data_IF_781872198689
#
_entry.id   IF_781872198689
#
_cell.length_a   1.000
_cell.length_b   1.000
_cell.length_c   1.000
_cell.angle_alpha   90.00
_cell.angle_beta   90.00
_cell.angle_gamma   90.00
#
_symmetry.space_group_name_H-M   'P 1'
#
loop_
_entity.id
_entity.type
_entity.pdbx_description
1 polymer ?
#
# COMPACT_ATOMS: atom_id res chain seq x y z
N UNK A 1 -0.58 19.93 -12.19
CA UNK A 1 -0.04 20.91 -11.25
C UNK A 1 0.52 19.79 -10.10
N UNK A 2 1.35 19.49 -10.23
CA UNK A 2 2.32 18.38 -9.40
C UNK A 2 2.71 18.92 -8.17
N UNK A 3 2.01 18.20 -7.27
CA UNK A 3 2.13 18.37 -5.90
C UNK A 3 3.84 17.94 -5.32
N UNK A 4 4.50 18.13 -5.32
CA UNK A 4 6.17 17.56 -4.91
C UNK A 4 5.54 17.55 -3.21
N UNK A 5 5.25 16.11 -2.78
CA UNK A 5 5.73 15.49 -1.42
C UNK A 5 7.05 14.84 -1.27
N UNK A 6 8.17 15.86 -0.38
CA UNK A 6 8.64 15.36 0.30
C UNK A 6 8.12 13.72 0.92
N UNK A 7 9.49 12.83 1.32
CA UNK A 7 9.26 11.36 1.59
C UNK A 7 7.94 11.16 2.46
N UNK A 8 6.86 10.46 1.97
CA UNK A 8 5.78 10.46 3.23
C UNK A 8 6.01 8.89 3.75
N UNK A 9 5.63 8.97 4.69
CA UNK A 9 5.56 7.78 6.19
C UNK A 9 4.82 6.74 4.50
N UNK A 10 5.16 5.58 5.02
CA UNK A 10 4.12 4.72 4.65
C UNK A 10 2.62 4.33 5.37
N UNK A 11 1.60 4.47 4.91
CA UNK A 11 0.42 4.84 5.34
C UNK A 11 -0.79 4.10 4.50
N UNK A 12 -1.52 4.12 5.18
CA UNK A 12 -2.90 3.49 4.79
C UNK A 12 -3.01 3.86 3.64
N UNK A 13 -2.98 3.53 1.99
CA UNK A 13 -3.73 4.16 0.56
C UNK A 13 -5.16 3.48 0.53
N UNK A 14 -4.81 1.90 0.54
CA UNK A 14 -6.40 1.46 0.13
C UNK A 14 -6.27 0.61 0.84
N UNK A 15 -7.61 0.30 1.61
CA UNK A 15 -8.77 -1.40 1.88
C UNK A 15 -10.05 -1.52 1.51
N UNK A 16 -9.80 -2.99 1.19
CA UNK A 16 -11.02 -3.45 0.54
C UNK A 16 -11.59 -4.73 1.20
N UNK A 17 -12.51 -4.55 1.79
CA UNK A 17 -12.98 -5.38 2.52
C UNK A 17 -13.97 -6.56 1.86
N UNK A 18 -13.68 -8.07 1.73
CA UNK A 18 -14.69 -8.45 1.24
C UNK A 18 -14.02 -10.56 0.89
N UNK A 19 -14.56 -10.49 0.28
CA UNK A 19 -13.76 -11.63 -0.98
C UNK A 19 -12.52 -12.06 -1.59
N UNK A 20 -11.87 -10.80 -1.13
CA UNK A 20 -10.42 -10.08 -2.09
C UNK A 20 -9.34 -10.85 -1.45
N UNK A 21 -8.06 -11.00 -2.58
CA UNK A 21 -6.82 -11.22 -2.17
C UNK A 21 -6.15 -10.46 -3.59
N UNK A 22 -5.04 -10.43 -3.52
CA UNK A 22 -3.83 -9.84 -4.19
C UNK A 22 -3.07 -10.99 -5.46
N UNK A 23 -2.60 -10.32 -6.31
CA UNK A 23 -1.25 -10.63 -7.06
C UNK A 23 -0.84 -9.78 -7.11
N UNK A 24 0.44 -9.69 -7.22
CA UNK A 24 1.43 -8.72 -8.06
C UNK A 24 2.33 -9.46 -9.05
N UNK A 25 2.76 -8.38 -10.13
CA UNK A 25 3.91 -8.26 -11.10
C UNK A 25 4.44 -7.47 -11.56
N UNK A 26 5.39 -7.31 -12.15
CA UNK A 26 6.32 -6.88 -12.21
C UNK A 26 8.08 -6.83 -12.99
N UNK A 27 8.87 -6.31 -13.14
CA UNK A 27 10.36 -6.24 -13.37
C UNK A 27 11.29 -5.26 -13.04
N UNK A 28 12.52 -5.88 -12.98
CA UNK A 28 13.58 -4.75 -13.00
C UNK A 28 13.91 -4.40 -14.15
N UNK A 29 14.54 -2.99 -14.10
CA UNK A 29 15.29 -2.34 -15.31
C UNK A 29 16.78 -2.84 -15.36
N UNK A 30 17.12 -3.46 -14.37
CA UNK A 30 18.82 -3.32 -13.83
C UNK A 30 19.13 -4.80 -15.00
N UNK A 31 20.19 -4.57 -15.62
CA UNK A 31 21.05 -5.92 -16.10
C UNK A 31 21.11 -6.65 -15.53
N UNK A 32 21.64 -6.54 -13.93
CA UNK A 32 22.20 -7.54 -13.16
C UNK A 32 22.11 -6.54 -11.40
N UNK A 33 22.60 -6.94 -10.82
CA UNK A 33 22.90 -6.65 -9.51
C UNK A 33 23.99 -5.62 -9.22
N UNK A 34 23.88 -4.90 -8.76
CA UNK A 34 24.44 -3.25 -9.11
C UNK A 34 25.74 -3.35 -7.96
N UNK A 35 25.32 -3.99 -6.72
CA UNK A 35 26.82 -4.33 -5.95
C UNK A 35 27.53 -5.71 -6.50
N UNK A 36 27.27 -6.26 -7.90
CA UNK A 36 28.63 -7.40 -8.26
C UNK A 36 28.56 -7.14 -9.30
N UNK A 37 28.36 -6.30 -10.55
CA UNK A 37 28.90 -6.10 -11.59
C UNK A 37 29.10 -4.42 -11.82
N UNK A 38 29.84 -4.16 -12.19
CA UNK A 38 30.84 -3.11 -12.10
C UNK A 38 30.36 -2.15 -13.82
N UNK A 39 30.31 -2.96 -14.46
CA UNK A 39 29.85 -2.80 -16.19
C UNK A 39 29.25 -1.90 -16.71
N UNK A 40 28.14 -1.48 -16.00
CA UNK A 40 26.84 -1.07 -16.16
C UNK A 40 26.57 0.06 -15.43
N UNK A 41 26.30 1.37 -15.78
CA UNK A 41 25.48 2.36 -14.69
C UNK A 41 24.49 3.00 -15.98
N UNK A 42 23.56 2.11 -16.52
CA UNK A 42 22.40 2.58 -17.47
C UNK A 42 21.32 1.61 -16.24
N UNK A 43 20.01 1.50 -17.49
CA UNK A 43 19.03 0.58 -16.94
C UNK A 43 18.37 0.01 -18.74
N UNK A 44 17.99 -1.06 -18.54
CA UNK A 44 17.43 -1.93 -19.92
C UNK A 44 16.10 -0.62 -20.46
N UNK A 45 16.23 -0.29 -21.08
CA UNK A 45 14.91 0.17 -22.31
C UNK A 45 13.48 0.26 -21.50
N UNK A 46 13.03 -1.10 -21.48
CA UNK A 46 11.89 -1.80 -21.15
C UNK A 46 12.53 -3.43 -20.36
N UNK A 47 11.41 -3.85 -19.86
CA UNK A 47 10.84 -4.83 -19.57
C UNK A 47 9.58 -5.79 -19.42
N UNK A 48 9.74 -6.74 -18.96
CA UNK A 48 7.93 -7.47 -19.56
C UNK A 48 7.36 -8.53 -17.79
N UNK A 49 6.41 -8.46 -17.56
CA UNK A 49 5.90 -9.17 -16.81
C UNK A 49 4.50 -10.16 -17.44
N UNK A 50 4.03 -10.81 -16.47
CA UNK A 50 3.28 -11.56 -17.25
C UNK A 50 1.61 -11.98 -16.00
N UNK A 51 0.58 -11.12 -16.22
CA UNK A 51 -0.67 -11.38 -15.19
C UNK A 51 -0.99 -12.71 -15.34
N UNK A 52 -1.28 -13.48 -14.69
CA UNK A 52 -2.15 -15.04 -15.03
C UNK A 52 -2.90 -14.86 -13.48
N UNK A 53 -4.24 -14.55 -14.04
CA UNK A 53 -5.67 -14.83 -12.90
C UNK A 53 -6.31 -15.83 -13.49
N UNK A 54 -6.84 -16.57 -12.46
CA UNK A 54 -7.67 -17.17 -13.11
C UNK A 54 -9.66 -16.97 -13.35
N UNK A 55 -10.06 -18.03 -14.26
CA UNK A 55 -11.47 -17.28 -14.63
C UNK A 55 -12.17 -16.76 -13.00
N UNK A 56 -12.27 -17.60 -12.32
CA UNK A 56 -12.92 -17.29 -10.83
C UNK A 56 -12.36 -15.64 -10.15
N UNK A 57 -11.64 -15.30 -10.64
CA UNK A 57 -10.49 -13.96 -10.01
C UNK A 57 -10.68 -12.66 -11.05
N UNK A 58 -11.87 -11.64 -9.89
CA UNK A 58 -12.22 -10.85 -11.04
C UNK A 58 -11.89 -9.41 -10.25
N UNK A 59 -10.77 -8.59 -11.24
CA UNK A 59 -10.56 -7.47 -10.69
C UNK A 59 -11.21 -6.48 -9.93
N UNK A 60 -10.69 -5.91 -9.57
CA UNK A 60 -11.32 -4.72 -7.95
C UNK A 60 -10.68 -3.29 -8.50
N UNK A 61 -9.32 -3.44 -8.19
CA UNK A 61 -8.59 -2.52 -8.33
C UNK A 61 -6.78 -3.08 -9.13
N UNK A 62 -6.09 -2.23 -9.64
CA UNK A 62 -4.88 -2.04 -9.83
C UNK A 62 -4.19 -0.92 -9.64
N UNK A 63 -2.69 -1.25 -9.47
CA UNK A 63 -2.54 0.44 -8.99
C UNK A 63 -0.67 -0.27 -9.30
N UNK A 64 -0.25 0.94 -10.74
CA UNK A 64 1.27 0.35 -11.35
C UNK A 64 2.28 1.55 -10.16
N UNK A 65 3.27 1.18 -10.30
CA UNK A 65 4.25 1.10 -9.25
C UNK A 65 5.50 1.61 -10.23
N UNK A 66 6.22 2.96 -10.28
CA UNK A 66 7.64 2.62 -10.67
C UNK A 66 8.48 3.68 -10.12
N UNK A 67 9.89 3.08 -10.32
CA UNK A 67 10.78 3.72 -9.20
C UNK A 67 12.32 4.39 -9.74
N UNK A 68 13.03 4.40 -9.74
CA UNK A 68 14.44 4.73 -9.87
C UNK A 68 15.60 6.35 -9.42
N UNK A 69 16.30 6.47 -9.79
CA UNK A 69 17.19 6.96 -9.46
C UNK A 69 17.08 8.39 -10.09
N UNK A 70 17.42 9.45 -8.97
CA UNK A 70 16.86 10.45 -9.45
C UNK A 70 15.32 11.48 -9.10
N UNK A 71 15.49 12.37 -10.08
CA UNK A 71 14.24 12.84 -9.75
C UNK A 71 13.06 12.05 -10.76
N UNK A 72 11.56 12.54 -10.67
CA UNK A 72 10.89 11.99 -10.85
C UNK A 72 10.34 11.91 -12.03
N UNK A 73 10.86 10.70 -13.26
CA UNK A 73 10.02 10.45 -14.86
C UNK A 73 8.59 9.79 -14.30
N UNK A 74 7.06 11.13 -14.34
CA UNK A 74 6.06 11.07 -14.29
C UNK A 74 5.69 10.48 -15.17
N UNK A 75 5.96 9.95 -16.33
CA UNK A 75 5.43 9.84 -17.49
C UNK A 75 5.89 8.50 -17.71
N UNK A 76 5.05 7.10 -18.36
CA UNK A 76 6.18 5.55 -18.71
C UNK A 76 5.21 5.25 -19.85
N UNK A 77 5.36 4.22 -20.42
CA UNK A 77 4.72 3.53 -20.97
C UNK A 77 4.55 1.92 -20.36
N UNK A 78 2.81 1.92 -20.89
CA UNK A 78 2.63 0.38 -20.88
C UNK A 78 2.18 -0.28 -21.62
N UNK A 79 2.74 -1.17 -21.80
CA UNK A 79 2.62 -1.85 -23.61
C UNK A 79 1.63 -0.85 -24.74
N UNK A 80 3.18 -0.02 -24.90
CA UNK A 80 3.10 1.36 -25.99
C UNK A 80 2.17 2.24 -25.65
N UNK A 81 1.47 2.28 -24.59
CA UNK A 81 0.08 3.52 -24.39
C UNK A 81 1.48 4.27 -23.12
N UNK A 82 0.90 6.10 -23.10
CA UNK A 82 1.70 6.43 -21.99
C UNK A 82 0.92 6.06 -21.06
N UNK A 83 1.43 6.39 -19.63
CA UNK A 83 0.74 6.18 -18.30
C UNK A 83 1.60 7.09 -17.57
N UNK A 84 0.65 8.02 -16.88
CA UNK A 84 1.06 9.40 -16.41
C UNK A 84 1.12 9.17 -14.36
N UNK A 85 1.98 9.38 -13.77
CA UNK A 85 1.70 9.05 -12.26
C UNK A 85 0.37 10.20 -11.72
N UNK A 86 -0.20 9.04 -11.02
CA UNK A 86 -1.32 10.05 -10.09
C UNK A 86 -0.66 10.86 -8.86
N UNK A 87 0.65 10.09 -8.24
CA UNK A 87 1.12 10.26 -6.78
C UNK A 87 2.88 9.99 -7.17
N UNK A 88 3.38 11.32 -6.53
CA UNK A 88 4.75 10.99 -7.05
C UNK A 88 5.36 10.95 -5.20
N UNK A 89 6.49 10.20 -4.91
CA UNK A 89 7.45 10.13 -3.63
C UNK A 89 8.68 10.84 -4.01
N UNK A 90 9.61 11.03 -3.22
CA UNK A 90 10.71 10.70 -3.27
C UNK A 90 11.73 11.21 -2.01
N UNK A 91 12.94 10.20 -1.77
CA UNK A 91 13.70 10.26 -0.66
C UNK A 91 15.06 10.48 -1.13
N UNK A 92 15.88 10.86 -0.08
CA UNK A 92 17.04 11.11 -0.35
C UNK A 92 18.15 10.01 0.86
N UNK A 93 19.09 9.60 -0.02
CA UNK A 93 20.05 8.67 0.55
C UNK A 93 21.78 9.63 0.85
N UNK A 94 22.10 10.09 2.01
CA UNK A 94 23.20 10.53 2.01
C UNK A 94 24.83 9.66 2.19
N UNK A 95 24.94 9.27 0.87
CA UNK A 95 25.92 9.05 0.54
C UNK A 95 27.41 9.44 0.64
N UNK A 96 28.72 8.27 0.36
CA UNK A 96 29.67 9.44 0.49
C UNK A 96 30.38 10.06 -0.28
N UNK A 97 29.65 10.02 -1.51
CA UNK A 97 29.85 10.82 -2.76
C UNK A 97 29.31 12.25 -2.99
N UNK A 98 27.99 11.73 -1.66
CA UNK A 98 27.18 13.02 -2.12
C UNK A 98 25.71 12.72 -1.51
N UNK A 99 24.84 13.15 -1.65
CA UNK A 99 23.32 13.81 -1.81
C UNK A 99 22.35 12.75 -3.36
N UNK A 100 21.91 11.44 -2.67
CA UNK A 100 21.50 10.18 -4.19
C UNK A 100 19.95 10.84 -3.66
N UNK A 101 19.20 11.36 -4.98
CA UNK A 101 18.02 11.29 -4.48
C UNK A 101 17.08 10.44 -5.44
N UNK A 102 15.89 9.21 -4.90
CA UNK A 102 15.25 8.80 -5.46
C UNK A 102 13.86 8.78 -5.47
N UNK A 103 13.43 8.21 -6.59
CA UNK A 103 11.82 8.15 -6.29
C UNK A 103 10.81 6.97 -6.74
N UNK A 104 9.30 7.80 -6.43
CA UNK A 104 8.34 6.63 -6.72
C UNK A 104 7.50 7.10 -7.60
N UNK A 105 6.63 6.56 -8.39
CA UNK A 105 5.54 6.80 -8.76
C UNK A 105 4.24 5.98 -8.69
N UNK A 106 2.83 6.34 -8.74
CA UNK A 106 2.14 5.78 -8.92
C UNK A 106 1.22 5.94 -9.41
N UNK A 107 0.17 5.38 -10.08
CA UNK A 107 -1.25 5.51 -10.38
C UNK A 107 -2.32 3.90 -10.65
N UNK A 108 -3.65 4.54 -10.27
CA UNK A 108 -4.75 3.44 -10.72
C UNK A 108 -4.48 3.45 -12.14
N UNK A 109 -4.44 1.88 -12.72
CA UNK A 109 -4.62 1.33 -14.05
C UNK A 109 -5.52 0.41 -14.05
N UNK A 110 -6.87 0.53 -13.23
CA UNK A 110 -7.28 -0.62 -12.99
C UNK A 110 -8.44 -1.15 -14.54
N UNK A 111 -8.89 0.30 -15.14
CA UNK A 111 -9.54 -0.02 -16.48
C UNK A 111 -8.37 -0.65 -17.28
N UNK A 112 -7.11 -0.78 -17.12
CA UNK A 112 -6.07 -0.50 -18.10
C UNK A 112 -6.11 -2.53 -17.78
N UNK A 113 -5.71 -3.08 -16.96
CA UNK A 113 -5.97 -4.22 -16.37
C UNK A 113 -7.21 -4.88 -16.75
N UNK A 114 -8.81 -4.25 -16.32
CA UNK A 114 -9.71 -4.81 -16.95
C UNK A 114 -9.91 -4.81 -18.36
N UNK A 115 -9.62 -3.97 -18.87
CA UNK A 115 -9.51 -3.82 -20.64
C UNK A 115 -8.36 -4.75 -21.56
N UNK A 116 -7.38 -5.13 -20.65
CA UNK A 116 -6.32 -5.94 -21.78
C UNK A 116 -6.25 -7.41 -21.18
N UNK A 117 -6.94 -7.68 -19.58
CA UNK A 117 -7.00 -8.96 -19.53
C UNK A 117 -5.47 -9.99 -18.84
N UNK A 118 -5.47 -10.88 -18.67
CA UNK A 118 -4.47 -11.79 -18.65
C UNK A 118 -3.64 -11.44 -20.10
N UNK A 119 -2.02 -11.67 -19.47
CA UNK A 119 -0.93 -11.44 -20.87
C UNK A 119 0.01 -10.78 -20.43
N UNK A 120 1.01 -10.42 -21.36
CA UNK A 120 2.55 -10.32 -21.11
C UNK A 120 2.23 -8.22 -21.07
N UNK A 121 2.53 -7.93 -19.94
CA UNK A 121 2.83 -6.55 -19.93
C UNK A 121 3.93 -6.21 -20.37
N UNK A 122 4.66 -4.98 -21.35
CA UNK A 122 5.31 -4.72 -21.62
C UNK A 122 5.59 -2.89 -20.79
N UNK A 123 6.56 -2.70 -19.94
CA UNK A 123 6.76 -1.57 -19.51
C UNK A 123 8.03 -1.14 -19.77
N UNK A 124 8.12 0.53 -20.71
CA UNK A 124 9.23 1.15 -21.03
C UNK A 124 9.22 2.63 -21.09
N UNK A 125 9.85 2.91 -21.48
CA UNK A 125 9.92 4.84 -21.77
C UNK A 125 10.29 5.03 -20.05
N UNK A 126 10.72 4.74 -18.95
CA UNK A 126 11.62 5.41 -17.96
C UNK A 126 12.88 5.36 -17.92
N UNK A 127 13.15 7.32 -17.78
CA UNK A 127 14.37 7.42 -18.59
C UNK A 127 15.09 8.35 -17.00
N UNK A 128 16.12 7.52 -16.18
CA UNK A 128 16.87 8.22 -15.58
C UNK A 128 18.18 8.79 -15.62
N UNK A 129 18.39 8.71 -16.97
CA UNK A 129 20.31 8.84 -17.89
C UNK A 129 20.50 10.14 -17.17
N UNK A 130 19.63 11.12 -17.26
CA UNK A 130 19.88 12.41 -16.49
C UNK A 130 20.63 12.36 -15.41
N UNK A 131 20.12 11.78 -14.52
CA UNK A 131 20.59 11.62 -12.84
C UNK A 131 21.88 10.77 -13.43
N UNK A 132 21.86 9.84 -13.79
CA UNK A 132 23.14 8.82 -13.71
C UNK A 132 24.16 9.67 -14.05
N UNK A 133 24.01 10.64 -15.10
CA UNK A 133 25.29 11.00 -15.67
C UNK A 133 25.67 12.34 -15.47
N UNK A 134 25.05 13.16 -14.15
CA UNK A 134 25.19 13.94 -13.60
C UNK A 134 25.24 13.75 -12.16
N UNK A 135 25.27 13.17 -11.45
CA UNK A 135 25.74 12.10 -9.77
C UNK A 135 26.29 10.77 -9.97
N UNK A 136 27.97 10.73 -10.46
CA UNK A 136 28.40 9.73 -10.72
C UNK A 136 28.21 9.06 -8.91
N UNK A 137 27.48 9.55 -8.29
CA UNK A 137 27.48 9.05 -6.56
C UNK A 137 26.70 7.69 -7.09
N UNK A 138 25.72 7.52 -7.86
CA UNK A 138 24.33 6.40 -7.82
C UNK A 138 25.30 4.83 -8.11
N UNK A 139 26.48 5.36 -9.38
CA UNK A 139 26.72 4.21 -9.74
C UNK A 139 28.29 4.29 -8.90
N UNK A 140 28.76 4.88 -8.58
CA UNK A 140 30.06 4.79 -7.39
C UNK A 140 29.74 4.28 -5.75
N UNK A 141 28.61 4.41 -5.29
CA UNK A 141 27.64 3.69 -4.45
C UNK A 141 26.96 2.70 -4.07
N UNK A 142 26.66 1.85 -6.10
CA UNK A 142 26.43 0.84 -6.51
C UNK A 142 25.36 0.94 -5.89
N UNK A 143 23.93 2.28 -5.86
CA UNK A 143 22.63 2.50 -5.56
C UNK A 143 22.10 2.96 -6.35
N UNK A 144 22.38 2.53 -8.32
CA UNK A 144 21.73 2.62 -9.35
C UNK A 144 20.14 1.16 -9.74
N UNK A 145 19.30 1.86 -9.22
CA UNK A 145 18.44 1.25 -10.24
C UNK A 145 17.11 2.01 -10.65
N UNK A 146 16.24 1.27 -12.00
CA UNK A 146 14.82 1.22 -11.67
C UNK A 146 14.57 -0.37 -12.13
N UNK A 147 12.76 -0.02 -11.55
CA UNK A 147 12.22 -1.28 -11.95
C UNK A 147 10.50 -0.72 -11.83
N UNK A 148 9.47 -1.87 -11.86
CA UNK A 148 8.24 -1.49 -12.11
C UNK A 148 7.43 -2.51 -11.27
N UNK A 149 6.21 -2.55 -10.92
CA UNK A 149 5.60 -3.53 -10.07
C UNK A 149 3.67 -2.92 -10.54
N UNK A 150 2.71 -4.02 -10.53
CA UNK A 150 1.70 -3.74 -10.39
C UNK A 150 1.13 -4.42 -9.60
N UNK A 151 0.02 -4.20 -8.52
CA UNK A 151 -0.62 -4.70 -7.56
C UNK A 151 -1.65 -5.20 -8.61
N UNK A 152 -2.51 -5.97 -8.03
CA UNK A 152 -4.05 -6.38 -8.74
C UNK A 152 -4.69 -7.05 -7.49
N UNK A 153 -5.70 -6.47 -7.01
CA UNK A 153 -6.38 -6.73 -6.22
C UNK A 153 -8.04 -7.61 -7.31
N UNK A 154 -8.01 -8.72 -6.69
CA UNK A 154 -9.19 -9.49 -7.06
C UNK A 154 -9.95 -10.38 -5.84
N UNK A 155 -11.74 -10.20 -6.26
CA UNK A 155 -12.21 -10.64 -5.92
C UNK A 155 -12.09 -12.34 -6.08
N UNK A 156 -12.29 -13.25 -5.50
CA UNK A 156 -12.60 -14.83 -5.84
C UNK A 156 -13.87 -15.41 -4.64
N UNK A 157 -14.76 -15.48 -4.94
CA UNK A 157 -15.95 -15.96 -4.07
C UNK A 157 -15.35 -17.21 -2.94
N UNK A 158 -14.52 -17.91 -3.43
CA UNK A 158 -14.34 -19.04 -2.36
C UNK A 158 -13.32 -18.61 -1.44
N UNK A 159 -12.73 -17.59 -1.30
CA UNK A 159 -11.67 -17.00 -0.65
C UNK A 159 -12.81 -16.57 0.66
N UNK A 160 -12.10 -16.66 2.31
CA UNK A 160 -12.65 -16.24 3.08
C UNK A 160 -13.23 -14.86 2.94
N UNK A 161 -13.72 -14.35 4.23
CA UNK A 161 -13.75 -12.36 4.48
C UNK A 161 -12.11 -11.88 4.87
N UNK A 162 -11.78 -11.24 4.24
CA UNK A 162 -10.72 -10.56 4.52
C UNK A 162 -10.52 -9.13 4.12
N UNK A 163 -9.78 -8.43 4.95
CA UNK A 163 -9.30 -7.50 4.87
C UNK A 163 -8.06 -7.13 4.10
N UNK A 164 -7.70 -6.43 2.86
CA UNK A 164 -6.52 -6.38 2.23
C UNK A 164 -6.12 -4.97 2.33
N UNK A 165 -5.25 -4.80 2.73
CA UNK A 165 -4.53 -3.18 3.34
C UNK A 165 -3.82 -3.21 2.71
N UNK A 166 -3.73 -1.91 1.39
CA UNK A 166 -2.46 -1.66 1.00
C UNK A 166 -1.98 -0.40 1.62
N UNK A 167 -0.63 -0.45 2.28
CA UNK A 167 0.18 0.63 2.49
C UNK A 167 1.11 1.21 1.50
N UNK A 168 1.23 2.54 1.40
CA UNK A 168 2.50 2.76 0.49
C UNK A 168 2.95 4.07 1.26
N UNK A 169 4.44 4.89 0.38
CA UNK A 169 4.97 5.65 0.52
C UNK A 169 6.24 5.87 0.12
N UNK A 170 7.45 6.28 0.49
CA UNK A 170 9.00 6.01 0.34
C UNK A 170 9.83 6.07 1.25
N UNK A 171 10.48 5.32 1.88
CA UNK A 171 11.39 5.70 3.19
C UNK A 171 12.62 4.40 3.08
N UNK A 172 13.46 4.86 3.60
CA UNK A 172 14.95 4.04 3.31
C UNK A 172 15.13 3.94 5.12
N UNK A 173 15.71 2.69 5.39
CA UNK A 173 16.64 2.00 6.18
C UNK A 173 18.02 1.59 5.35
N UNK A 174 19.21 1.96 6.24
CA UNK A 174 20.50 2.25 5.81
C UNK A 174 21.56 2.27 7.03
N UNK A 175 23.17 2.32 6.63
CA UNK A 175 23.70 2.56 7.51
C UNK A 175 23.55 3.40 8.80
N UNK A 176 22.89 4.33 8.48
CA UNK A 176 22.28 5.56 10.07
C UNK A 176 21.17 5.32 10.72
N UNK A 177 20.43 4.56 9.96
CA UNK A 177 18.82 4.16 10.48
C UNK A 177 18.32 2.82 9.89
N UNK A 178 19.14 2.17 10.67
CA UNK A 178 18.93 -0.05 10.79
C UNK A 178 17.84 -0.17 10.59
N UNK A 179 16.69 0.69 11.22
CA UNK A 179 15.57 -0.12 11.44
C UNK A 179 14.61 0.84 11.42
N UNK A 180 13.43 0.10 10.74
CA UNK A 180 12.05 0.81 10.32
C UNK A 180 11.33 0.06 10.93
N UNK A 181 10.17 0.76 11.98
CA UNK A 181 8.95 0.37 12.87
C UNK A 181 7.53 0.77 12.03
N UNK A 182 6.27 -0.32 11.68
CA UNK A 182 5.55 0.44 10.77
C UNK A 182 4.65 -0.45 11.63
N UNK A 183 3.43 0.70 12.39
CA UNK A 183 2.61 0.11 13.70
C UNK A 183 1.23 0.06 12.08
N UNK A 184 1.05 -1.95 12.14
CA UNK A 184 -0.98 -2.14 11.69
C UNK A 184 -1.79 -1.44 12.48
N UNK A 185 -2.43 -0.42 12.64
CA UNK A 185 -3.39 -0.53 13.38
C UNK A 185 -4.92 -0.62 12.99
N UNK A 186 -5.93 -0.87 13.86
CA UNK A 186 -7.09 -1.08 13.23
C UNK A 186 -7.56 -2.21 12.39
N UNK A 187 -7.10 -3.37 13.21
CA UNK A 187 -6.95 -4.50 12.52
C UNK A 187 -8.00 -5.06 13.37
N UNK A 188 -8.56 -6.17 12.96
CA UNK A 188 -9.40 -7.14 13.74
C UNK A 188 -9.71 -8.74 13.69
N UNK A 189 -8.06 -9.00 13.60
CA UNK A 189 -8.02 -10.68 13.70
C UNK A 189 -9.07 -11.75 13.97
N UNK A 190 -9.80 -12.47 13.41
CA UNK A 190 -10.98 -13.23 13.77
C UNK A 190 -10.25 -15.16 13.49
N UNK A 191 -9.67 -14.85 11.89
CA UNK A 191 -8.53 -16.06 11.96
C UNK A 191 -7.71 -15.45 11.59
N UNK A 192 -6.17 -16.82 11.59
CA UNK A 192 -5.43 -16.31 11.24
C UNK A 192 -4.67 -17.02 9.89
N UNK A 193 -5.61 -17.83 9.62
CA UNK A 193 -5.72 -18.31 8.26
C UNK A 193 -5.08 -18.17 7.10
N UNK A 194 -4.17 -18.21 6.22
CA UNK A 194 -4.44 -17.63 5.38
C UNK A 194 -3.37 -16.20 5.19
N UNK A 195 -3.31 -15.93 6.51
CA UNK A 195 -2.75 -14.29 6.25
C UNK A 195 -1.58 -14.15 5.87
N UNK A 196 -1.43 -13.09 5.17
CA UNK A 196 0.34 -12.35 4.56
C UNK A 196 0.40 -11.10 4.67
N UNK A 197 1.46 -11.35 4.45
CA UNK A 197 1.90 -9.81 4.26
C UNK A 197 3.34 -9.89 3.08
N UNK A 198 2.98 -8.52 2.44
CA UNK A 198 3.40 -9.06 1.12
C UNK A 198 4.12 -7.53 1.26
N UNK A 199 5.33 -7.42 0.51
CA UNK A 199 6.23 -5.78 -0.39
C UNK A 199 6.61 -5.28 -1.14
N UNK A 200 6.93 -3.91 -1.63
CA UNK A 200 7.93 -3.91 -2.84
C UNK A 200 8.90 -3.07 -2.29
N UNK A 201 9.96 -3.32 -1.96
CA UNK A 201 11.24 -2.65 -1.79
C UNK A 201 12.40 -2.75 -3.08
N UNK A 202 12.27 -1.46 -3.02
CA UNK A 202 13.98 -1.26 -3.84
C UNK A 202 15.35 -0.99 -3.06
N UNK A 203 16.25 -1.67 -4.39
CA UNK A 203 17.65 -1.55 -3.80
C UNK A 203 17.96 -2.64 -2.65
N UNK A 204 17.11 -3.87 -2.85
CA UNK A 204 17.12 -4.81 -2.15
C UNK A 204 18.15 -6.12 -3.05
N UNK A 205 19.24 -6.59 -2.83
CA UNK A 205 20.58 -7.13 -3.32
C UNK A 205 20.85 -8.33 -2.44
N UNK A 206 21.39 -9.57 -3.07
CA UNK A 206 21.68 -10.82 -2.27
C UNK A 206 22.97 -10.57 -1.87
N UNK A 207 23.52 -9.80 -2.32
CA UNK A 207 24.86 -9.08 -1.41
C UNK A 207 24.64 -7.98 -0.15
N UNK A 208 25.67 -8.01 0.41
CA UNK A 208 26.08 -7.29 1.32
C UNK A 208 24.72 -7.30 2.94
N UNK A 209 23.95 -8.96 2.90
CA UNK A 209 22.83 -9.03 3.35
C UNK A 209 23.21 -9.14 5.51
N UNK A 210 23.82 -8.07 5.62
CA UNK A 210 24.16 -7.73 7.16
C UNK A 210 23.00 -7.72 8.07
N UNK A 211 22.37 -8.29 8.74
CA UNK A 211 21.19 -7.93 9.70
C UNK A 211 19.87 -7.81 9.23
N UNK A 212 19.74 -8.17 7.61
CA UNK A 212 18.22 -7.64 6.75
C UNK A 212 17.43 -8.81 7.66
N UNK A 213 16.65 -8.07 7.83
CA UNK A 213 15.02 -8.92 8.50
C UNK A 213 13.91 -8.48 8.35
N UNK A 214 12.89 -9.21 7.99
CA UNK A 214 11.76 -8.88 7.70
C UNK A 214 11.19 -9.30 9.38
N UNK A 215 10.23 -8.68 10.36
CA UNK A 215 9.26 -9.19 11.62
C UNK A 215 8.23 -8.78 11.26
N UNK A 216 7.17 -9.86 12.23
CA UNK A 216 5.80 -9.25 12.64
C UNK A 216 5.81 -9.46 13.44
N UNK A 217 5.30 -8.98 14.87
CA UNK A 217 5.36 -8.65 16.72
C UNK A 217 6.68 -9.59 16.61
N UNK A 218 7.64 -9.01 16.33
CA UNK A 218 8.76 -9.76 16.80
C UNK A 218 9.36 -11.06 16.35
N UNK A 219 8.37 -11.57 15.34
CA UNK A 219 8.71 -12.93 14.97
C UNK A 219 9.52 -12.52 13.47
N UNK A 220 10.75 -13.32 13.42
CA UNK A 220 11.22 -12.82 11.95
C UNK A 220 10.81 -14.24 10.86
N UNK A 221 10.25 -13.29 9.83
CA UNK A 221 9.57 -13.47 8.64
C UNK A 221 10.38 -14.69 7.63
N UNK A 222 10.69 -15.61 7.17
CA UNK A 222 11.60 -16.22 5.90
C UNK A 222 10.27 -17.14 4.90
N UNK A 223 10.91 -17.27 4.30
CA UNK A 223 10.35 -18.41 2.89
C UNK A 223 11.32 -19.26 1.87
N UNK A 224 12.33 -19.73 2.46
CA UNK A 224 13.85 -20.10 1.60
C UNK A 224 12.84 -21.19 0.53
N UNK A 225 13.67 -21.41 -0.70
CA UNK A 225 14.75 -21.11 -0.69
C UNK A 225 14.67 -19.54 -1.12
N UNK A 226 14.32 -18.63 -1.71
CA UNK A 226 14.36 -17.37 -2.17
C UNK A 226 14.44 -15.91 -0.95
N UNK A 227 13.81 -16.02 0.36
CA UNK A 227 14.16 -14.97 1.45
C UNK A 227 14.27 -15.82 2.63
N UNK A 228 15.65 -15.31 2.82
CA UNK A 228 16.21 -16.38 4.23
C UNK A 228 15.89 -15.26 5.42
N UNK A 229 15.92 -15.81 6.11
CA UNK A 229 15.90 -15.54 8.19
C UNK A 229 16.51 -14.32 7.93
N UNK A 230 17.45 -14.03 7.47
CA UNK A 230 18.71 -12.80 7.80
C UNK A 230 19.11 -12.09 6.02
N UNK A 231 18.43 -12.54 4.76
CA UNK A 231 18.84 -12.06 3.77
C UNK A 231 16.99 -11.75 2.87
N UNK A 232 16.41 -10.87 3.60
CA UNK A 232 15.02 -10.33 3.33
C UNK A 232 14.98 -9.25 2.39
N UNK A 233 15.88 -8.95 1.92
CA UNK A 233 15.68 -7.80 0.48
C UNK A 233 16.49 -7.88 -0.27
N UNK A 234 16.34 -9.20 -1.04
CA UNK A 234 17.77 -9.82 -2.11
C UNK A 234 17.75 -10.31 -3.25
N UNK A 235 16.54 -9.17 -3.95
CA UNK A 235 16.37 -9.49 -5.60
C UNK A 235 15.43 -10.41 -5.81
N UNK A 236 14.35 -10.73 -4.88
CA UNK A 236 13.74 -11.74 -5.58
C UNK A 236 12.11 -11.18 -5.46
N UNK A 237 11.38 -12.17 -6.70
CA UNK A 237 10.36 -12.40 -6.27
C UNK A 237 8.98 -13.72 -6.52
N UNK A 238 8.59 -13.37 -5.56
CA UNK A 238 7.78 -14.48 -4.73
C UNK A 238 7.02 -14.99 -5.43
N UNK A 239 6.40 -14.02 -5.85
CA UNK A 239 5.43 -14.56 -7.17
C UNK A 239 5.57 -15.41 -8.56
N UNK A 240 7.29 -15.27 -9.03
CA UNK A 240 7.59 -15.79 -9.60
C UNK A 240 8.06 -17.03 -9.59
N UNK A 241 8.73 -17.16 -7.98
CA UNK A 241 10.01 -18.08 -7.46
C UNK A 241 11.08 -17.51 -8.40
N UNK A 242 11.36 -16.37 -8.38
CA UNK A 242 12.18 -16.44 -9.63
C UNK A 242 13.39 -15.18 -8.42
N UNK A 243 15.03 -15.44 -8.46
CA UNK A 243 16.27 -14.92 -7.72
C UNK A 243 17.09 -13.96 -8.98
N UNK A 244 16.35 -13.78 -10.05
CA UNK A 244 16.52 -12.77 -10.97
C UNK A 244 15.74 -11.50 -11.22
N UNK A 245 15.92 -10.89 -10.06
CA UNK A 245 14.82 -9.60 -9.95
C UNK A 245 15.30 -8.86 -8.78
N UNK A 246 16.95 -8.49 -10.34
CA UNK A 246 17.65 -7.50 -9.25
C UNK A 246 17.31 -5.96 -8.97
N UNK A 247 17.86 -5.73 -7.62
CA UNK A 247 17.65 -4.58 -6.77
C UNK A 247 16.18 -4.31 -6.71
N UNK A 248 15.47 -5.45 -6.63
CA UNK A 248 13.93 -5.16 -6.50
C UNK A 248 13.51 -6.15 -5.60
N UNK A 249 12.63 -6.20 -4.20
CA UNK A 249 12.27 -6.89 -3.94
C UNK A 249 10.58 -7.29 -4.20
N UNK A 250 9.84 -8.17 -4.67
CA UNK A 250 8.67 -8.25 -4.90
C UNK A 250 7.66 -9.68 -4.14
N UNK A 251 7.68 -9.90 -2.82
CA UNK A 251 7.71 -10.60 -1.49
C UNK A 251 6.63 -11.06 -0.69
N UNK A 252 5.89 -11.95 -0.28
CA UNK A 252 5.30 -12.35 0.27
C UNK A 252 5.67 -13.45 1.13
N UNK A 253 5.23 -13.15 2.53
CA UNK A 253 5.33 -13.93 3.62
C UNK A 253 4.11 -14.50 4.04
N UNK A 254 3.94 -15.82 4.60
CA UNK A 254 3.11 -16.43 5.65
C UNK A 254 3.11 -15.86 6.77
N UNK A 255 1.85 -14.89 7.01
CA UNK A 255 2.24 -14.52 8.76
C UNK A 255 0.94 -15.11 9.43
N UNK A 256 0.23 -16.52 8.95
CA UNK A 256 -0.52 -16.77 9.92
C UNK A 256 -0.13 -17.07 11.34
N UNK A 257 0.97 -17.85 11.80
CA UNK A 257 1.62 -18.20 12.87
C UNK A 257 2.32 -16.82 13.75
N UNK A 258 1.94 -15.48 12.93
CA UNK A 258 2.96 -14.06 13.55
C UNK A 258 1.63 -13.21 13.88
N UNK A 259 0.54 -13.60 13.90
CA UNK A 259 -0.90 -12.90 14.39
C UNK A 259 -1.66 -14.00 15.23
N UNK A 260 -2.31 -13.28 16.27
CA UNK A 260 -3.45 -13.85 16.87
C UNK A 260 -4.73 -13.25 16.92
N UNK A 261 -5.58 -14.37 16.88
CA UNK A 261 -6.99 -14.10 17.10
C UNK A 261 -7.46 -12.93 18.58
N UNK A 262 -8.08 -11.49 17.69
CA UNK A 262 -8.26 -10.93 18.96
C UNK A 262 -7.33 -9.55 18.62
N UNK A 263 -6.26 -9.73 17.81
CA UNK A 263 -5.74 -8.81 17.71
C UNK A 263 -6.12 -7.43 16.87
N UNK A 264 -5.41 -6.34 17.97
CA UNK A 264 -5.90 -4.79 17.30
C UNK A 264 -5.49 -4.29 16.16
N UNK A 265 -3.76 -4.79 16.23
CA UNK A 265 -2.79 -4.25 16.17
C UNK A 265 -1.68 -4.99 15.63
N UNK A 266 -0.77 -4.77 14.89
CA UNK A 266 0.70 -5.72 14.47
C UNK A 266 1.51 -4.56 13.79
N UNK A 267 3.02 -5.18 14.75
CA UNK A 267 4.24 -4.53 14.54
C UNK A 267 4.70 -5.02 12.85
N UNK A 268 5.09 -4.15 12.39
CA UNK A 268 5.96 -4.91 10.89
C UNK A 268 7.28 -3.98 11.59
N UNK A 269 8.14 -5.01 11.39
CA UNK A 269 9.88 -4.34 11.73
C UNK A 269 10.90 -4.73 10.49
N UNK A 270 11.51 -3.61 9.72
CA UNK A 270 12.58 -3.96 8.93
C UNK A 270 14.02 -3.58 9.60
N UNK A 271 14.80 -4.50 9.81
CA UNK A 271 16.34 -4.19 9.92
C UNK A 271 17.40 -3.95 8.77
N UNK A 272 18.55 -3.58 9.06
CA UNK A 272 19.71 -4.01 8.27
C UNK A 272 20.50 -3.22 8.94
N UNK A 273 21.74 -3.86 8.59
CA UNK A 273 22.90 -3.08 9.73
C UNK A 273 23.66 -4.68 10.85
N UNK A 274 24.71 -5.08 10.15
CA UNK A 274 25.63 -6.07 11.61
C UNK A 274 26.98 -6.27 11.10
N UNK A 275 27.52 -6.64 12.58
CA UNK A 275 29.01 -6.67 11.97
C UNK A 275 29.85 -7.76 11.50
N UNK A 276 30.45 -7.47 10.07
CA UNK A 276 31.43 -8.51 9.58
C UNK A 276 32.34 -9.30 10.61
N UNK A 277 32.57 -10.19 9.93
CA UNK A 277 33.85 -11.70 10.70
C UNK A 277 34.83 -10.82 11.24
N UNK A 278 35.31 -9.29 10.87
CA UNK A 278 36.56 -8.32 11.11
C UNK A 278 35.91 -7.44 12.25
N UNK A 279 34.97 -7.84 12.60
CA UNK A 279 34.20 -6.56 13.80
C UNK A 279 33.93 -5.41 13.01
N UNK A 280 33.85 -4.79 11.38
CA UNK A 280 33.39 -3.98 10.88
C UNK A 280 31.52 -4.14 10.71
N UNK A 281 31.21 -2.85 11.15
CA UNK A 281 29.39 -2.74 10.47
C UNK A 281 29.73 -2.66 9.26
N UNK A 282 28.90 -2.89 8.69
CA UNK A 282 28.13 -3.20 7.23
C UNK A 282 26.53 -3.46 7.16
N UNK A 283 26.03 -2.28 6.47
CA UNK A 283 24.48 -2.11 5.82
C UNK A 283 24.40 -2.38 4.84
N UNK A 284 23.42 -2.45 3.93
CA UNK A 284 22.46 -1.94 3.05
C UNK A 284 22.12 -0.65 2.67
N UNK A 285 21.37 -0.49 1.80
CA UNK A 285 20.36 0.53 1.22
C UNK A 285 19.20 -0.16 0.79
N UNK A 286 18.07 -0.13 1.88
CA UNK A 286 16.54 -0.16 1.04
C UNK A 286 15.98 0.38 1.03
N UNK A 287 15.09 1.12 0.13
CA UNK A 287 14.22 1.80 -0.36
C UNK A 287 12.76 0.91 0.16
N UNK A 288 12.20 0.63 0.87
CA UNK A 288 10.45 0.42 0.91
C UNK A 288 9.35 1.72 0.19
N UNK A 289 8.86 0.84 -0.43
CA UNK A 289 7.82 1.46 -1.65
C UNK A 289 6.53 0.99 -0.72
N UNK A 290 6.04 0.29 -0.82
CA UNK A 290 4.51 -0.25 0.13
C UNK A 290 4.70 -1.73 0.83
N UNK A 291 3.58 -2.04 1.03
CA UNK A 291 3.41 -3.20 2.35
C UNK A 291 1.83 -3.51 1.59
N UNK A 292 1.58 -4.62 1.84
CA UNK A 292 -0.06 -4.96 1.57
C UNK A 292 -0.08 -6.45 2.36
N UNK A 293 -1.12 -6.26 3.14
CA UNK A 293 -1.78 -7.18 4.29
C UNK A 293 -2.86 -7.44 3.82
N UNK A 294 -3.02 -9.38 3.92
CA UNK A 294 -4.48 -9.83 3.86
C UNK A 294 -4.67 -10.61 5.43
N UNK A 295 -5.39 -10.24 6.13
CA UNK A 295 -5.99 -10.70 7.19
C UNK A 295 -7.31 -11.13 7.53
N UNK A 296 -7.71 -11.98 7.67
CA UNK A 296 -9.45 -12.65 8.32
C UNK A 296 -9.56 -11.73 9.11
N UNK A 297 -10.69 -10.77 9.21
CA UNK A 297 -11.94 -9.68 9.88
C UNK A 297 -12.58 -9.65 9.55
N UNK A 298 -13.44 -9.85 10.73
CA UNK A 298 -14.80 -9.33 10.34
C UNK A 298 -14.99 -7.89 11.07
N UNK A 299 -14.74 -6.67 10.22
CA UNK A 299 -15.08 -5.38 10.21
C UNK A 299 -16.95 -4.77 10.13
N UNK A 300 -17.77 -4.64 10.55
CA UNK A 300 -18.57 -3.64 9.75
C UNK A 300 -17.69 -1.92 9.73
N UNK A 301 -18.41 -1.74 8.53
CA UNK A 301 -18.00 0.03 7.98
C UNK A 301 -19.34 0.66 7.53
N UNK A 302 -19.70 0.98 8.87
CA UNK A 302 -21.07 1.97 9.34
C UNK A 302 -20.74 3.70 8.67
N UNK A 303 -21.38 3.24 7.25
CA UNK A 303 -21.11 4.82 6.42
C UNK A 303 -22.28 5.71 6.28
N UNK A 304 -22.70 6.99 7.06
CA UNK A 304 -23.85 7.40 6.91
C UNK A 304 -23.86 8.63 5.68
N UNK A 305 -24.81 8.68 5.18
CA UNK A 305 -25.23 9.75 4.22
C UNK A 305 -26.43 10.67 3.88
N UNK A 306 -26.64 11.40 4.31
CA UNK A 306 -27.62 12.48 4.22
C UNK A 306 -28.39 12.29 2.87
N UNK A 307 -29.93 12.04 2.64
CA UNK A 307 -30.88 12.51 1.41
C UNK A 307 -30.74 14.21 1.45
N UNK A 308 -31.53 14.39 0.07
CA UNK A 308 -31.56 15.69 -0.12
C UNK A 308 -32.47 16.41 1.43
N UNK A 309 -31.64 17.60 2.41
CA UNK A 309 -32.41 18.18 3.00
C UNK A 309 -33.45 19.58 2.26
N UNK A 310 -34.74 19.46 2.43
CA UNK A 310 -35.69 20.38 2.26
C UNK A 310 -35.84 20.85 3.40
N UNK A 311 -35.07 22.36 4.17
CA UNK A 311 -35.52 23.09 5.16
C UNK A 311 -36.17 24.33 4.72
N UNK A 312 -37.64 24.30 5.38
CA UNK A 312 -38.50 25.80 5.23
C UNK A 312 -37.71 27.05 5.75
N UNK A 313 -37.80 28.07 4.57
CA UNK A 313 -37.33 29.26 5.82
C UNK A 313 -38.17 29.69 7.06
N UNK A 314 -37.66 30.20 8.05
CA UNK A 314 -37.98 30.20 9.52
C UNK A 314 -38.65 29.50 10.11
N UNK A 315 -38.27 27.96 9.91
CA UNK A 315 -38.46 26.70 10.77
C UNK A 315 -36.97 26.57 11.66
N UNK A 316 -37.57 26.24 13.08
CA UNK A 316 -36.72 25.80 13.97
C UNK A 316 -36.24 24.68 13.83
N UNK A 317 -37.55 23.67 12.88
CA UNK A 317 -37.28 22.32 12.68
C UNK A 317 -37.03 21.77 11.84
N UNK A 318 -36.60 21.17 10.95
CA UNK A 318 -36.42 20.48 9.45
C UNK A 318 -36.87 19.07 9.90
N UNK A 319 -37.43 18.10 8.47
CA UNK A 319 -37.38 16.53 9.01
C UNK A 319 -35.60 16.04 8.06
N UNK A 320 -35.01 15.35 8.88
CA UNK A 320 -33.51 14.53 8.07
C UNK A 320 -34.33 13.55 7.64
N UNK A 321 -34.32 12.99 6.84
CA UNK A 321 -33.64 11.60 5.74
C UNK A 321 -32.37 11.29 5.65
N UNK A 322 -31.70 9.97 6.40
CA UNK A 322 -30.32 9.65 6.42
C UNK A 322 -30.26 8.36 6.18
N UNK A 323 -29.32 8.11 5.34
CA UNK A 323 -29.19 6.43 4.93
C UNK A 323 -27.81 5.71 5.65
N UNK A 324 -27.68 5.04 6.63
CA UNK A 324 -26.97 4.09 6.96
C UNK A 324 -26.42 2.70 6.12
N UNK A 325 -25.19 2.93 5.93
CA UNK A 325 -24.74 1.84 4.76
C UNK A 325 -23.70 0.97 5.08
N UNK A 326 -23.16 -0.38 4.80
CA UNK A 326 -22.64 -1.32 5.14
C UNK A 326 -21.80 -1.12 4.05
N UNK A 327 -21.02 -1.00 3.59
CA UNK A 327 -20.43 -1.49 2.09
C UNK A 327 -19.32 -1.61 1.98
N UNK A 328 -18.38 -1.51 2.76
CA UNK A 328 -16.86 -1.76 2.53
C UNK A 328 -16.40 -2.52 3.78
N UNK A 329 -17.25 -3.86 4.00
CA UNK A 329 -16.86 -4.14 5.49
C UNK A 329 -17.55 -6.36 5.60
N UNK A 330 -16.88 -6.91 6.47
CA UNK A 330 -16.87 -7.89 6.36
C UNK A 330 -17.30 -8.84 7.62
N UNK A 331 -18.41 -8.08 8.30
CA UNK A 331 -19.67 -8.11 9.05
C UNK A 331 -20.84 -7.43 9.03
N UNK A 332 -21.98 -8.09 9.31
CA UNK A 332 -22.93 -7.26 9.51
C UNK A 332 -22.95 -5.90 10.85
N UNK A 333 -23.48 -5.06 10.20
CA UNK A 333 -23.66 -3.50 11.20
C UNK A 333 -24.62 -4.12 12.21
N UNK A 334 -24.25 -4.19 13.26
CA UNK A 334 -25.42 -4.54 14.87
C UNK A 334 -26.84 -3.60 14.57
N UNK A 335 -27.81 -3.96 14.94
CA UNK A 335 -28.75 -3.10 15.42
C UNK A 335 -28.56 -2.54 16.51
N UNK A 336 -29.32 -1.15 16.23
CA UNK A 336 -29.13 0.28 17.55
C UNK A 336 -27.38 0.32 17.88
N UNK A 337 -27.00 0.33 16.93
CA UNK A 337 -25.63 1.16 16.16
C UNK A 337 -26.05 2.37 16.60
N UNK A 338 -24.93 3.16 17.13
CA UNK A 338 -25.01 4.38 17.86
C UNK A 338 -25.21 5.82 16.71
N UNK A 339 -25.89 7.04 16.35
CA UNK A 339 -25.79 7.83 15.77
C UNK A 339 -25.55 9.47 16.47
N UNK A 340 -24.73 9.67 16.26
CA UNK A 340 -24.59 11.37 16.77
C UNK A 340 -24.89 12.54 15.42
N UNK A 341 -25.30 13.30 15.92
CA UNK A 341 -25.86 14.55 15.04
C UNK A 341 -25.39 15.57 15.98
N UNK A 342 -24.94 16.63 14.65
CA UNK A 342 -23.53 17.82 15.53
C UNK A 342 -24.39 18.81 14.28
N UNK A 343 -24.25 20.11 14.78
CA UNK A 343 -24.33 21.48 14.20
C UNK A 343 -23.63 21.99 14.88
N UNK A 344 -22.51 22.55 13.74
CA UNK A 344 -21.30 23.60 14.20
C UNK A 344 -20.82 22.98 15.41
N UNK A 345 -20.63 21.81 15.55
CA UNK A 345 -19.65 20.69 16.42
C UNK A 345 -20.09 20.51 17.65
N UNK A 346 -21.61 21.35 17.71
CA UNK A 346 -22.39 20.74 18.90
C UNK A 346 -23.07 19.62 19.02
N UNK A 347 -23.28 18.86 19.50
CA UNK A 347 -24.21 17.78 19.94
C UNK A 347 -25.65 17.80 19.80
N UNK A 348 -26.21 17.82 18.97
CA UNK A 348 -28.17 18.25 19.10
C UNK A 348 -28.81 16.96 19.00
N UNK A 349 -28.38 15.58 18.57
CA UNK A 349 -29.45 14.75 18.62
C UNK A 349 -28.53 13.07 18.32
N UNK A 350 -29.53 12.35 18.81
CA UNK A 350 -28.95 10.87 18.82
C UNK A 350 -29.84 9.94 18.64
N UNK A 351 -29.21 9.22 17.55
CA UNK A 351 -30.05 8.09 17.42
C UNK A 351 -29.96 6.64 17.45
N UNK A 352 -30.19 5.53 16.83
CA UNK A 352 -29.49 4.41 16.81
C UNK A 352 -29.57 3.94 15.19
N UNK A 353 -29.39 2.54 14.71
CA UNK A 353 -30.10 2.07 13.97
C UNK A 353 -30.86 1.12 14.35
N UNK A 354 -31.97 0.47 13.41
CA UNK A 354 -33.31 -0.25 13.58
C UNK A 354 -32.73 -1.91 13.63
N UNK A 355 -32.09 -1.63 12.38
CA UNK A 355 -32.06 -3.22 12.27
C UNK A 355 -30.57 -3.30 12.21
N UNK A 356 -30.50 -5.29 11.68
CA UNK A 356 -28.96 -5.44 11.26
C UNK A 356 -28.86 -5.01 10.22
N UNK A 357 -27.57 -4.19 9.83
CA UNK A 357 -27.57 -4.42 8.72
C UNK A 357 -26.41 -4.98 7.76
N UNK A 358 -27.00 -5.55 6.90
CA UNK A 358 -26.22 -6.94 6.36
C UNK A 358 -24.74 -6.22 5.67
N UNK A 359 -23.75 -6.84 5.11
CA UNK A 359 -23.08 -6.68 4.27
C UNK A 359 -23.44 -6.29 2.80
N UNK A 360 -22.99 -5.11 2.33
CA UNK A 360 -23.55 -4.48 1.18
C UNK A 360 -24.54 -3.85 1.05
N UNK A 361 -25.44 -3.83 2.20
CA UNK A 361 -27.31 -3.23 2.33
C UNK A 361 -26.92 -2.10 2.94
N UNK A 362 -28.15 -1.49 2.96
CA UNK A 362 -28.52 0.01 3.81
C UNK A 362 -29.71 -0.26 4.89
N UNK A 363 -29.97 0.80 5.49
CA UNK A 363 -31.23 1.34 5.65
C UNK A 363 -31.30 2.66 5.98
N UNK A 364 -32.51 3.02 5.49
CA UNK A 364 -33.02 4.31 5.62
C UNK A 364 -34.03 4.59 7.28
N UNK A 365 -33.42 6.41 7.25
CA UNK A 365 -34.67 6.27 8.80
C UNK A 365 -34.75 8.10 8.57
N UNK A 366 -35.51 8.13 9.19
CA UNK A 366 -36.11 10.48 9.44
C UNK A 366 -36.13 10.14 10.64
N UNK A 367 -36.11 12.01 11.07
CA UNK A 367 -35.81 11.85 12.41
C UNK A 367 -36.32 13.44 12.23
N UNK A 368 -36.68 14.04 13.15
CA UNK A 368 -36.62 15.48 13.02
C UNK A 368 -35.66 16.38 13.85
N UNK A 369 -34.93 17.46 13.09
CA UNK A 369 -34.37 17.93 14.04
C UNK A 369 -34.25 19.32 14.59
N UNK A 370 -34.03 19.71 15.57
CA UNK A 370 -34.69 21.32 16.00
C UNK A 370 -33.34 21.71 16.05
N UNK A 371 -33.32 23.05 15.38
CA UNK A 371 -32.00 24.12 15.24
C UNK A 371 -31.96 24.91 16.38
N UNK A 372 -30.87 24.85 17.45
CA UNK A 372 -31.14 25.54 18.16
C UNK A 372 -31.01 26.84 18.63
N UNK A 373 -31.55 27.19 19.43
CA UNK A 373 -31.86 29.34 19.09
C UNK A 373 -30.55 30.30 19.09
N UNK A 374 -28.97 29.40 19.22
CA UNK A 374 -28.06 30.08 19.10
C UNK A 374 -27.33 29.61 17.89
N UNK A 375 -28.03 29.09 16.95
CA UNK A 375 -27.37 28.96 15.12
C UNK A 375 -28.13 30.09 14.58
N UNK A 376 -27.41 30.84 14.19
CA UNK A 376 -27.98 31.80 13.20
C UNK A 376 -26.88 31.62 11.99
N UNK A 377 -28.76 31.86 11.12
CA UNK A 377 -27.64 31.42 9.68
C UNK A 377 -27.42 29.99 8.97
N UNK A 378 -26.42 30.10 8.13
CA UNK A 378 -26.07 28.96 7.81
C UNK A 378 -25.33 27.89 8.72
N UNK A 379 -25.40 26.89 8.76
CA UNK A 379 -24.82 25.60 9.69
C UNK A 379 -24.15 24.85 8.90
N UNK A 380 -22.72 23.89 9.89
CA UNK A 380 -22.50 22.57 9.27
C UNK A 380 -23.63 21.44 10.01
N UNK A 381 -23.86 20.69 9.46
CA UNK A 381 -24.57 19.29 9.76
C UNK A 381 -23.65 18.22 9.47
N UNK A 382 -23.08 17.70 10.94
CA UNK A 382 -22.29 16.50 10.64
C UNK A 382 -22.84 15.38 11.23
N UNK A 383 -23.24 14.21 10.90
CA UNK A 383 -23.65 12.79 11.35
C UNK A 383 -22.02 11.79 11.50
N UNK A 384 -22.25 11.64 12.31
CA UNK A 384 -20.99 10.18 13.12
C UNK A 384 -21.81 9.10 13.15
N UNK A 385 -21.58 8.15 13.10
CA UNK A 385 -21.89 6.66 12.74
C UNK A 385 -20.80 5.86 13.67
#
# INVERSE_FOLDING_TARGET
MSAISHGQDISLFQQFNGRYDYKAFGNTLNSFENNLDDSFCEILPSSQATLNLTADQTVIAAYLYWAGSGEADTTVNLNGSAINSDLNYSVTFNSPFGELLYFSCVTDITDVIVSTGNGTYEFSELDISGALLSNPGYCSNRTNFAGWSIYVIYEDLSLPLNQVSLFQGLEIINTNVTEKIILLENINVLDNQGAKIGFLAWEGDDALNYGESLSINDNILSNPPLNLSDNAFNGTNTFTNSSDFYNVDLDVYDIQNNISIGDTSATIKLTTGDFDENGVFRADLIILNNIITVLNSQLPDATIAFNPINASCNSSDFELTYTVSNLNSTDSLPANTPIAFYIDGILIAQNTTLNIIEIGSSETNSMVISIPEFVEGEFELLAVV
#
